data_IF_477659645028
#
_entry.id   IF_477659645028
#
_cell.length_a   1.000
_cell.length_b   1.000
_cell.length_c   1.000
_cell.angle_alpha   90.00
_cell.angle_beta   90.00
_cell.angle_gamma   90.00
#
_symmetry.space_group_name_H-M   'P 1'
#
loop_
_entity.id
_entity.type
_entity.pdbx_description
1 polymer ?
#
# COMPACT_ATOMS: atom_id res chain seq x y z
N UNK A 1 13.51 -0.85 11.08
CA UNK A 1 14.07 -1.28 12.57
C UNK A 1 14.97 -2.82 13.11
N UNK A 2 14.65 -3.69 11.62
CA UNK A 2 15.97 -4.66 12.32
C UNK A 2 17.38 -4.27 11.32
N UNK A 3 17.07 -3.39 10.53
CA UNK A 3 18.60 -3.13 10.11
C UNK A 3 19.13 -1.92 11.01
N UNK A 4 18.27 -1.27 11.55
CA UNK A 4 18.91 -0.27 12.57
C UNK A 4 19.55 -0.91 13.73
N UNK A 5 18.94 -1.69 13.98
CA UNK A 5 19.39 -2.65 15.76
C UNK A 5 20.53 -3.33 15.13
N UNK A 6 20.16 -4.23 14.43
CA UNK A 6 21.32 -5.38 13.81
C UNK A 6 22.54 -4.85 13.00
N UNK A 7 22.71 -3.93 12.25
CA UNK A 7 23.67 -3.86 11.22
C UNK A 7 24.89 -2.92 12.25
N UNK A 8 24.14 -2.03 13.27
CA UNK A 8 25.37 -2.26 14.30
C UNK A 8 26.62 -2.94 14.62
N UNK A 9 25.56 -4.15 14.99
CA UNK A 9 26.16 -5.27 15.70
C UNK A 9 26.96 -6.31 14.66
N UNK A 10 27.27 -5.83 13.62
CA UNK A 10 27.88 -6.57 11.97
C UNK A 10 29.04 -6.63 12.22
N UNK A 11 30.14 -5.64 13.40
CA UNK A 11 31.32 -5.53 13.27
C UNK A 11 31.63 -6.87 14.37
N UNK A 12 31.00 -7.44 15.75
CA UNK A 12 30.91 -8.59 16.36
C UNK A 12 30.56 -10.01 15.39
N UNK A 13 30.00 -9.87 14.70
CA UNK A 13 28.50 -10.75 14.14
C UNK A 13 28.37 -10.63 12.64
N UNK A 14 29.25 -11.31 11.76
CA UNK A 14 29.34 -10.90 9.92
C UNK A 14 28.03 -11.11 9.83
N UNK A 15 28.02 -12.24 10.21
CA UNK A 15 25.96 -12.78 9.63
C UNK A 15 24.99 -11.14 10.10
N UNK A 16 25.37 -10.40 10.61
CA UNK A 16 24.38 -9.07 10.74
C UNK A 16 24.17 -8.12 9.52
N UNK A 17 25.47 -8.32 8.55
CA UNK A 17 25.51 -7.64 7.70
C UNK A 17 24.54 -8.27 6.27
N UNK A 18 23.93 -9.14 6.52
CA UNK A 18 22.92 -9.38 5.30
C UNK A 18 21.87 -8.03 5.68
N UNK A 19 21.48 -7.59 6.53
CA UNK A 19 20.54 -6.58 6.50
C UNK A 19 20.80 -5.47 6.13
N UNK A 20 22.09 -5.51 5.45
CA UNK A 20 22.56 -3.96 4.90
C UNK A 20 21.88 -4.13 3.25
N UNK A 21 21.83 -5.58 2.97
CA UNK A 21 21.49 -6.08 1.85
C UNK A 21 19.79 -5.28 1.57
N UNK A 22 19.59 -4.72 0.20
CA UNK A 22 18.28 -4.30 -0.16
C UNK A 22 17.41 -5.64 -0.35
N UNK A 23 17.88 -6.55 -1.14
CA UNK A 23 17.08 -8.04 -1.98
C UNK A 23 17.02 -8.71 -0.93
N UNK A 24 17.85 -9.03 0.51
CA UNK A 24 17.82 -9.59 1.44
C UNK A 24 16.43 -9.24 2.26
N UNK A 25 16.59 -8.07 2.70
CA UNK A 25 15.49 -7.12 3.32
C UNK A 25 14.04 -7.36 2.79
N UNK A 26 13.70 -7.03 1.65
CA UNK A 26 13.07 -7.54 1.03
C UNK A 26 12.02 -8.83 0.86
N UNK A 27 13.09 -9.79 0.51
CA UNK A 27 13.21 -10.95 0.56
C UNK A 27 12.04 -11.34 1.88
N UNK A 28 12.61 -11.18 3.06
CA UNK A 28 12.88 -11.39 4.56
C UNK A 28 10.65 -10.66 5.09
N UNK A 29 11.19 -9.35 4.20
CA UNK A 29 9.82 -8.54 4.35
C UNK A 29 8.70 -9.22 3.64
N UNK A 30 8.92 -10.28 2.39
CA UNK A 30 7.87 -10.68 1.75
C UNK A 30 7.21 -12.25 2.51
N UNK A 31 8.38 -12.79 2.83
CA UNK A 31 8.40 -13.82 3.54
C UNK A 31 7.35 -13.69 5.08
N UNK A 32 7.81 -12.75 5.78
CA UNK A 32 7.65 -12.09 6.82
C UNK A 32 6.10 -12.07 7.11
N UNK A 33 5.64 -11.53 5.85
CA UNK A 33 3.75 -10.83 5.83
C UNK A 33 2.95 -12.04 5.16
N UNK A 34 3.87 -13.45 4.37
CA UNK A 34 3.36 -14.39 4.23
C UNK A 34 3.04 -15.21 5.45
N UNK A 35 4.03 -15.14 6.27
CA UNK A 35 4.14 -16.11 7.68
C UNK A 35 2.75 -15.20 8.65
N UNK A 36 2.67 -14.32 8.90
CA UNK A 36 1.62 -13.32 9.22
C UNK A 36 0.46 -13.52 8.59
N UNK A 37 -0.04 -13.50 7.36
CA UNK A 37 -1.21 -14.09 6.86
C UNK A 37 -1.44 -15.64 7.02
N UNK A 38 -0.50 -16.39 6.82
CA UNK A 38 -0.71 -17.92 6.77
C UNK A 38 -1.28 -18.23 8.53
N UNK A 39 -0.39 -17.58 9.13
CA UNK A 39 -0.72 -18.21 10.73
C UNK A 39 -1.37 -17.55 11.37
N UNK A 40 -2.01 -16.23 11.37
CA UNK A 40 -2.94 -15.66 12.07
C UNK A 40 -4.52 -15.39 10.87
N UNK A 41 -4.12 -15.99 10.29
CA UNK A 41 -5.47 -15.91 8.82
C UNK A 41 -6.73 -17.05 9.71
N UNK A 42 -6.38 -18.10 9.61
CA UNK A 42 -7.63 -18.81 10.78
C UNK A 42 -7.75 -18.20 12.20
N UNK A 43 -6.94 -17.98 12.55
CA UNK A 43 -7.42 -17.40 13.73
C UNK A 43 -8.56 -16.07 13.57
N UNK A 44 -8.05 -15.35 12.42
CA UNK A 44 -8.90 -13.79 12.36
C UNK A 44 -10.08 -14.56 11.53
N UNK A 45 -10.13 -15.50 10.90
CA UNK A 45 -11.28 -15.78 10.45
C UNK A 45 -11.93 -16.31 11.29
N UNK A 46 -11.80 -17.34 12.16
CA UNK A 46 -12.88 -17.54 13.57
C UNK A 46 -13.39 -16.35 14.53
N UNK A 47 -12.10 -15.10 14.78
CA UNK A 47 -12.58 -14.19 15.46
C UNK A 47 -14.02 -13.56 14.44
N UNK A 48 -13.70 -13.53 13.29
CA UNK A 48 -15.48 -12.24 12.06
C UNK A 48 -16.20 -13.49 12.14
N UNK A 49 -15.74 -14.51 12.11
CA UNK A 49 -17.16 -15.18 12.00
C UNK A 49 -17.89 -15.49 13.44
N UNK A 50 -17.15 -15.10 14.53
CA UNK A 50 -18.18 -15.22 15.72
C UNK A 50 -18.87 -13.47 15.73
N UNK A 51 -18.20 -12.51 15.20
CA UNK A 51 -18.76 -11.57 14.98
C UNK A 51 -19.52 -10.57 13.74
N UNK A 52 -19.94 -11.88 12.70
CA UNK A 52 -20.17 -11.46 11.99
C UNK A 52 -21.23 -13.14 11.49
N UNK A 53 -22.00 -13.06 12.45
CA UNK A 53 -22.90 -14.49 12.12
C UNK A 53 -23.42 -14.99 10.63
N UNK A 54 -23.78 -13.53 10.41
CA UNK A 54 -25.36 -13.60 9.02
C UNK A 54 -24.55 -12.60 7.88
N UNK A 55 -23.21 -13.15 7.56
CA UNK A 55 -22.21 -12.53 6.72
C UNK A 55 -22.68 -11.22 6.20
N UNK A 56 -22.41 -10.70 4.76
CA UNK A 56 -22.54 -9.47 4.02
C UNK A 56 -23.83 -9.34 3.37
N UNK A 57 -24.51 -8.29 4.19
CA UNK A 57 -25.31 -7.71 3.59
C UNK A 57 -25.57 -7.60 2.01
N UNK A 58 -25.65 -8.56 0.97
CA UNK A 58 -25.68 -8.55 -0.30
C UNK A 58 -26.35 -7.76 -1.65
N UNK A 59 -25.64 -6.85 -2.23
CA UNK A 59 -26.67 -6.22 -2.95
C UNK A 59 -27.53 -7.10 -4.09
N UNK A 60 -28.81 -6.87 -4.11
CA UNK A 60 -29.60 -7.87 -5.17
C UNK A 60 -28.96 -7.59 -7.14
N UNK A 61 -28.09 -6.32 -7.33
CA UNK A 61 -27.83 -6.06 -8.68
C UNK A 61 -26.97 -6.90 -9.15
N UNK A 62 -26.73 -8.36 -8.52
CA UNK A 62 -25.63 -9.01 -9.22
C UNK A 62 -25.48 -10.31 -9.68
N UNK A 63 -25.20 -10.77 -10.69
CA UNK A 63 -25.23 -12.09 -10.95
C UNK A 63 -25.84 -13.39 -10.55
N UNK A 64 -26.40 -14.25 -10.54
CA UNK A 64 -27.52 -15.01 -9.69
C UNK A 64 -26.26 -16.38 -8.86
N UNK A 65 -25.05 -16.36 -9.54
CA UNK A 65 -24.32 -17.37 -9.16
C UNK A 65 -22.86 -16.83 -8.02
N UNK A 66 -23.15 -15.42 -7.99
CA UNK A 66 -22.53 -15.08 -6.49
C UNK A 66 -23.26 -15.02 -5.39
N UNK A 67 -24.81 -14.85 -5.58
CA UNK A 67 -25.77 -14.63 -4.65
C UNK A 67 -25.64 -16.32 -3.48
N UNK A 68 -24.79 -17.49 -4.06
CA UNK A 68 -25.30 -18.56 -4.00
C UNK A 68 -23.82 -18.48 -2.67
N UNK A 69 -22.46 -18.35 -3.67
CA UNK A 69 -21.62 -18.59 -3.01
C UNK A 69 -20.64 -18.01 -2.06
N UNK A 70 -21.70 -16.69 -1.78
CA UNK A 70 -21.11 -15.42 -0.99
C UNK A 70 -21.72 -15.72 0.35
N UNK A 71 -22.38 -16.75 0.90
CA UNK A 71 -23.09 -16.78 2.04
C UNK A 71 -22.27 -17.48 3.10
N UNK A 72 -22.10 -16.44 3.95
CA UNK A 72 -21.66 -16.77 4.94
C UNK A 72 -19.77 -16.36 5.20
N UNK A 73 -19.23 -16.03 4.02
CA UNK A 73 -17.74 -15.68 4.02
C UNK A 73 -17.84 -14.35 5.08
N UNK A 74 -16.97 -14.04 6.15
CA UNK A 74 -16.72 -12.88 6.65
C UNK A 74 -16.35 -11.63 5.54
N UNK A 75 -16.38 -10.46 5.92
CA UNK A 75 -15.90 -9.16 5.57
C UNK A 75 -14.77 -8.75 6.39
N UNK A 76 -13.63 -8.08 5.57
CA UNK A 76 -12.59 -6.98 6.22
C UNK A 76 -11.51 -8.08 6.65
N UNK A 77 -11.24 -9.10 5.77
CA UNK A 77 -9.77 -9.51 5.45
C UNK A 77 -8.84 -8.63 5.25
N UNK A 78 -9.13 -7.57 4.69
CA UNK A 78 -7.92 -6.38 4.31
C UNK A 78 -7.70 -5.95 6.05
N UNK A 79 -7.78 -6.28 7.01
CA UNK A 79 -7.39 -5.67 8.14
C UNK A 79 -6.24 -6.84 7.71
N UNK A 80 -6.11 -8.12 7.89
CA UNK A 80 -5.08 -8.77 8.20
C UNK A 80 -4.05 -8.49 7.16
N UNK A 81 -4.10 -8.06 6.03
CA UNK A 81 -3.49 -7.96 4.80
C UNK A 81 -3.00 -6.50 5.46
N UNK A 82 -3.15 -5.54 6.03
CA UNK A 82 -2.60 -4.00 6.34
C UNK A 82 -2.06 -4.09 7.37
N UNK A 83 -2.55 -5.03 8.47
CA UNK A 83 -1.49 -5.49 9.69
C UNK A 83 -0.36 -6.19 9.31
N UNK A 84 -0.17 -7.21 8.31
CA UNK A 84 0.58 -8.18 7.87
C UNK A 84 2.06 -7.33 6.98
N UNK A 85 1.26 -6.26 6.53
CA UNK A 85 2.10 -5.45 5.52
C UNK A 85 2.70 -4.42 6.45
N UNK A 86 2.18 -3.61 7.54
CA UNK A 86 2.62 -2.47 8.20
C UNK A 86 3.22 -3.05 9.22
N UNK A 87 3.23 -4.34 9.76
CA UNK A 87 4.10 -4.90 10.74
C UNK A 87 5.78 -5.11 10.06
N UNK A 88 5.30 -5.98 8.74
CA UNK A 88 6.48 -6.55 8.27
C UNK A 88 7.58 -5.07 7.66
N UNK A 89 6.71 -4.05 7.26
CA UNK A 89 7.45 -3.11 6.64
C UNK A 89 8.42 -2.76 7.82
N UNK A 90 7.65 -2.17 8.98
CA UNK A 90 8.49 -1.26 9.93
C UNK A 90 9.30 -2.65 10.46
N UNK A 91 9.48 -3.95 10.64
CA UNK A 91 10.30 -4.68 11.15
C UNK A 91 11.52 -4.84 10.32
N UNK A 92 11.29 -4.56 8.77
CA UNK A 92 12.74 -5.27 7.75
C UNK A 92 13.14 -3.83 6.99
N UNK A 93 12.14 -2.51 7.22
CA UNK A 93 12.83 -1.21 6.37
C UNK A 93 13.27 -0.38 7.41
N UNK A 94 14.37 0.39 6.94
CA UNK A 94 15.19 1.44 8.16
C UNK A 94 13.67 2.39 8.94
N UNK A 95 14.21 2.66 9.58
CA UNK A 95 12.91 3.57 10.54
C UNK A 95 13.22 5.35 10.30
N UNK A 96 14.69 5.09 9.61
CA UNK A 96 15.38 6.76 9.21
C UNK A 96 15.49 6.97 8.04
N UNK A 97 14.47 6.07 7.02
CA UNK A 97 14.11 6.07 5.74
C UNK A 97 13.14 7.00 5.87
N UNK A 98 13.12 8.36 4.81
CA UNK A 98 12.14 9.30 5.18
C UNK A 98 10.71 8.77 4.02
N UNK A 99 10.93 7.70 3.21
CA UNK A 99 9.43 7.79 2.17
C UNK A 99 9.10 6.36 3.19
N UNK A 100 9.49 5.99 4.13
CA UNK A 100 8.43 5.02 4.41
C UNK A 100 7.22 5.29 5.60
N UNK A 101 7.14 6.47 6.05
CA UNK A 101 6.34 7.16 6.57
C UNK A 101 5.35 7.86 6.08
N UNK A 102 5.11 8.36 4.62
CA UNK A 102 4.02 9.15 4.04
C UNK A 102 3.37 7.39 3.56
N UNK A 103 4.30 6.93 2.79
CA UNK A 103 3.25 5.19 2.41
C UNK A 103 2.73 4.52 3.19
N UNK A 104 3.29 4.62 4.25
CA UNK A 104 2.52 3.38 5.95
C UNK A 104 1.57 4.29 6.11
N UNK A 105 1.72 5.83 6.27
CA UNK A 105 0.46 6.55 6.52
C UNK A 105 -0.91 6.26 5.48
N UNK A 106 -0.20 6.27 4.22
CA UNK A 106 -1.61 6.27 3.56
C UNK A 106 -1.93 5.24 3.20
N UNK A 107 -1.30 4.04 3.59
CA UNK A 107 -1.81 2.50 3.54
C UNK A 107 -2.58 2.45 4.89
N UNK A 108 -2.34 2.79 5.79
CA UNK A 108 -3.22 2.50 7.33
C UNK A 108 -4.56 3.60 7.46
N UNK A 109 -3.68 4.71 7.01
CA UNK A 109 -5.44 5.82 6.63
C UNK A 109 -6.45 5.36 5.92
N UNK A 110 -5.91 5.12 4.16
CA UNK A 110 -6.79 4.69 4.02
C UNK A 110 -8.10 2.95 3.96
N UNK A 111 -6.82 2.02 4.54
CA UNK A 111 -7.05 0.96 4.90
C UNK A 111 -8.23 1.09 6.55
N UNK A 112 -8.19 2.34 7.05
CA UNK A 112 -8.91 2.42 8.19
C UNK A 112 -9.55 3.33 7.63
N UNK A 113 -10.35 4.26 6.68
CA UNK A 113 -11.52 4.93 6.26
C UNK A 113 -11.94 3.46 5.53
N UNK A 114 -11.43 2.86 4.71
CA UNK A 114 -12.41 1.19 4.28
C UNK A 114 -12.65 0.25 5.42
N UNK A 115 -11.92 0.13 6.48
CA UNK A 115 -12.61 -0.60 7.36
C UNK A 115 -13.72 -0.14 8.41
N UNK A 116 -13.53 1.87 8.90
CA UNK A 116 -14.64 2.17 9.70
C UNK A 116 -15.91 2.03 8.12
N UNK A 117 -15.74 2.10 6.63
CA UNK A 117 -16.60 1.60 6.03
C UNK A 117 -17.69 0.35 6.17
N UNK A 118 -16.41 -0.47 6.09
CA UNK A 118 -17.37 -1.89 6.03
C UNK A 118 -18.12 -2.18 7.36
N UNK A 119 -17.43 -1.58 8.45
CA UNK A 119 -17.71 -1.72 10.05
C UNK A 119 -19.42 -0.88 9.99
N UNK A 120 -19.61 0.05 9.45
CA UNK A 120 -21.02 0.81 9.27
C UNK A 120 -21.33 -0.12 8.53
N UNK A 121 -21.51 -0.84 7.60
CA UNK A 121 -22.04 -1.88 6.94
C UNK A 121 -23.11 -2.83 7.51
N UNK A 122 -21.72 -3.38 8.26
CA UNK A 122 -22.31 -4.67 9.02
C UNK A 122 -23.13 -4.07 10.42
N UNK A 123 -22.68 -3.04 11.10
CA UNK A 123 -23.36 -2.40 11.75
C UNK A 123 -25.07 -2.10 11.66
N UNK A 124 -25.39 -1.26 10.58
CA UNK A 124 -26.55 -0.94 9.94
C UNK A 124 -27.23 -1.77 9.21
N UNK A 125 -26.57 -3.34 9.06
CA UNK A 125 -26.98 -4.29 8.19
C UNK A 125 -27.88 -3.54 6.75
N UNK A 126 -27.03 -2.54 6.19
CA UNK A 126 -27.47 -1.91 5.24
C UNK A 126 -26.18 -1.87 3.99
N UNK A 127 -26.57 -2.06 2.60
CA UNK A 127 -25.30 -1.75 2.00
C UNK A 127 -24.91 -0.33 1.90
N UNK A 128 -25.66 0.87 2.51
CA UNK A 128 -25.36 2.12 3.07
C UNK A 128 -24.16 1.91 4.55
N UNK A 129 -22.19 2.46 3.83
CA UNK A 129 -21.47 2.62 4.80
C UNK A 129 -21.57 4.05 5.24
N UNK A 130 -20.78 4.63 4.81
CA UNK A 130 -20.14 5.71 5.13
C UNK A 130 -20.42 7.14 3.81
N UNK A 131 -20.70 7.93 4.20
CA UNK A 131 -21.03 9.37 2.76
C UNK A 131 -20.04 9.24 1.86
N UNK A 132 -20.18 9.13 0.61
CA UNK A 132 -19.60 9.60 -0.45
C UNK A 132 -18.31 10.43 -0.34
N UNK A 133 -19.31 11.25 0.19
CA UNK A 133 -18.46 12.77 0.07
C UNK A 133 -17.41 12.66 1.44
N UNK A 134 -18.18 11.86 2.66
CA UNK A 134 -17.30 11.91 3.64
C UNK A 134 -15.61 10.94 3.35
N UNK A 135 -15.98 10.02 2.47
CA UNK A 135 -14.78 9.26 2.26
C UNK A 135 -13.93 9.92 1.44
N UNK A 136 -14.56 10.42 0.23
CA UNK A 136 -13.69 11.34 -0.33
C UNK A 136 -12.86 12.10 0.21
N UNK A 137 -13.44 12.96 0.86
CA UNK A 137 -12.93 14.26 1.79
C UNK A 137 -11.92 13.83 2.69
N UNK A 138 -12.14 12.52 3.75
CA UNK A 138 -10.73 12.07 4.57
C UNK A 138 -9.45 11.60 3.55
N UNK A 139 -10.07 10.71 1.75
CA UNK A 139 -9.36 10.52 1.11
C UNK A 139 -8.69 11.69 0.56
N UNK A 140 -9.12 13.08 0.34
CA UNK A 140 -8.56 13.68 -0.23
C UNK A 140 -7.34 14.72 0.92
N UNK A 141 -7.70 14.57 2.07
CA UNK A 141 -7.10 15.08 3.30
C UNK A 141 -5.71 14.83 3.17
N UNK A 142 -5.84 13.12 3.29
CA UNK A 142 -4.45 12.64 3.51
C UNK A 142 -3.90 12.63 2.23
N UNK A 143 -4.25 12.49 1.19
CA UNK A 143 -3.53 12.45 0.00
C UNK A 143 -2.60 14.10 -0.53
N UNK A 144 -3.67 14.57 0.18
CA UNK A 144 -3.06 16.16 0.17
C UNK A 144 -1.83 16.47 1.14
N UNK A 145 -1.97 15.79 2.75
CA UNK A 145 -1.10 16.22 3.12
C UNK A 145 0.63 14.98 2.71
N UNK A 146 0.12 13.95 2.14
CA UNK A 146 1.56 13.04 1.94
C UNK A 146 2.01 13.60 0.38
N UNK A 147 1.16 14.07 -0.09
CA UNK A 147 1.84 14.81 -1.79
C UNK A 147 2.94 15.87 -1.11
N UNK A 148 2.48 16.52 0.01
CA UNK A 148 3.58 17.44 0.50
C UNK A 148 4.62 17.21 1.09
N UNK A 149 4.58 15.81 1.97
CA UNK A 149 5.64 15.37 2.24
C UNK A 149 6.70 15.16 1.23
N UNK A 150 6.07 14.03 -0.08
CA UNK A 150 6.56 13.81 -1.22
C UNK A 150 7.38 14.79 -2.04
N UNK A 151 6.41 16.05 -2.32
CA UNK A 151 7.02 17.05 -2.62
C UNK A 151 8.98 17.76 -1.82
N UNK A 152 8.79 17.65 -0.86
CA UNK A 152 9.63 18.27 0.30
C UNK A 152 10.46 16.81 0.16
N UNK A 153 10.51 15.53 0.13
CA UNK A 153 11.51 14.66 -0.34
C UNK A 153 12.00 14.56 -1.75
N UNK A 154 11.40 14.91 -2.73
CA UNK A 154 11.52 14.44 -4.06
C UNK A 154 13.27 15.91 -4.42
N UNK A 155 14.11 15.34 -4.99
CA UNK A 155 15.12 16.05 -5.58
C UNK A 155 14.68 17.53 -6.29
N UNK A 156 15.58 18.30 -6.20
CA UNK A 156 15.10 20.00 -6.60
C UNK A 156 14.60 20.13 -7.94
N UNK A 157 15.04 19.30 -9.23
CA UNK A 157 14.83 19.17 -10.25
C UNK A 157 13.68 18.53 -10.36
N UNK A 158 13.19 17.77 -9.55
CA UNK A 158 11.89 17.02 -9.75
C UNK A 158 10.83 17.14 -9.43
N UNK A 159 10.62 18.10 -8.24
CA UNK A 159 10.11 18.78 -7.65
C UNK A 159 8.67 19.38 -8.30
N UNK A 160 7.32 18.98 -8.26
CA UNK A 160 6.37 19.61 -8.99
C UNK A 160 6.32 19.02 -10.41
N UNK A 161 7.46 18.44 -10.67
CA UNK A 161 7.10 17.96 -12.07
C UNK A 161 6.70 16.48 -12.57
N UNK A 162 6.39 15.98 -13.75
CA UNK A 162 5.93 15.02 -13.89
C UNK A 162 6.85 14.47 -15.28
N UNK A 163 7.29 13.29 -14.58
CA UNK A 163 8.41 12.65 -16.09
C UNK A 163 7.01 12.20 -16.69
N UNK A 164 7.48 12.45 -18.38
CA UNK A 164 6.81 11.56 -19.34
C UNK A 164 7.84 10.15 -19.32
N UNK A 165 6.52 8.97 -19.63
CA UNK A 165 7.43 7.58 -19.83
C UNK A 165 7.99 7.66 -21.27
N UNK A 166 9.46 6.94 -21.93
CA UNK A 166 9.57 6.90 -22.98
C UNK A 166 10.70 8.14 -23.52
N UNK A 167 10.18 9.38 -22.90
CA UNK A 167 11.31 10.65 -23.08
C UNK A 167 11.60 10.81 -22.70
N UNK A 168 13.12 10.10 -22.67
CA UNK A 168 14.10 10.92 -21.85
C UNK A 168 14.25 12.28 -21.46
N UNK A 169 14.89 12.86 -20.44
CA UNK A 169 14.91 14.10 -19.97
C UNK A 169 13.69 14.98 -20.37
N UNK A 170 12.47 14.44 -19.96
CA UNK A 170 11.10 15.26 -20.26
C UNK A 170 10.62 15.23 -19.19
N UNK A 171 10.67 16.04 -18.44
CA UNK A 171 9.91 16.79 -17.41
C UNK A 171 8.80 17.77 -17.61
N UNK A 172 7.69 17.41 -17.09
CA UNK A 172 6.95 18.34 -17.35
C UNK A 172 6.10 19.34 -16.15
N UNK A 173 6.60 20.34 -16.59
CA UNK A 173 6.74 21.07 -14.94
C UNK A 173 5.05 21.73 -14.81
N UNK A 174 4.20 21.24 -13.80
CA UNK A 174 2.90 21.41 -13.41
C UNK A 174 2.86 22.84 -12.07
N UNK A 175 4.20 22.64 -11.75
CA UNK A 175 4.14 23.90 -10.65
C UNK A 175 3.33 23.20 -9.53
N UNK A 176 2.42 24.38 -9.12
CA UNK A 176 1.66 24.32 -8.08
C UNK A 176 0.23 23.01 -8.50
N UNK A 177 0.07 22.87 -9.67
CA UNK A 177 -1.31 22.33 -10.52
C UNK A 177 -0.49 20.08 -9.76
N UNK A 178 0.89 20.56 -9.82
CA UNK A 178 0.94 18.86 -9.24
C UNK A 178 0.07 18.32 -8.24
N UNK A 179 0.00 18.99 -6.97
CA UNK A 179 -0.43 18.82 -5.96
C UNK A 179 -2.40 18.33 -6.21
N UNK A 180 -3.04 18.66 -6.87
CA UNK A 180 -4.39 18.50 -7.25
C UNK A 180 -4.25 17.05 -8.26
N UNK A 181 -3.61 17.14 -9.16
CA UNK A 181 -2.71 15.94 -10.01
C UNK A 181 -2.35 14.59 -8.65
N UNK A 182 -1.41 14.91 -8.21
CA UNK A 182 -1.04 13.57 -7.23
C UNK A 182 -2.00 12.96 -6.19
N UNK A 183 -3.10 14.25 -5.99
CA UNK A 183 -4.09 14.07 -5.03
C UNK A 183 -4.84 13.22 -5.67
N UNK A 184 -5.49 13.28 -7.28
CA UNK A 184 -6.46 12.53 -7.99
C UNK A 184 -5.97 11.46 -8.54
N UNK A 185 -4.96 11.47 -8.30
CA UNK A 185 -4.17 9.61 -8.77
C UNK A 185 -4.14 8.87 -7.35
N UNK A 186 -3.68 9.83 -6.33
CA UNK A 186 -3.85 8.73 -4.95
C UNK A 186 -5.43 8.35 -4.90
N UNK A 187 -6.20 9.11 -4.70
CA UNK A 187 -7.48 9.04 -4.51
C UNK A 187 -8.20 7.70 -5.71
N UNK A 188 -7.90 8.83 -6.94
CA UNK A 188 -8.66 7.79 -8.26
C UNK A 188 -8.01 6.55 -8.03
N UNK A 189 -6.60 6.41 -8.24
CA UNK A 189 -6.26 4.52 -7.45
C UNK A 189 -6.94 3.64 -6.41
N UNK A 190 -7.04 4.50 -5.26
CA UNK A 190 -7.65 3.68 -4.45
C UNK A 190 -8.96 3.38 -4.35
N UNK A 191 -9.85 4.29 -5.08
CA UNK A 191 -11.12 4.49 -5.67
C UNK A 191 -11.37 3.33 -7.15
N UNK A 192 -10.68 3.03 -7.63
CA UNK A 192 -10.34 1.84 -8.82
C UNK A 192 -10.42 0.16 -8.35
N UNK A 193 -9.23 0.83 -7.41
CA UNK A 193 -9.08 -0.45 -7.16
C UNK A 193 -10.60 -1.30 -5.78
N UNK A 194 -10.79 -0.54 -4.93
CA UNK A 194 -12.09 -0.67 -4.91
C UNK A 194 -13.50 -1.19 -5.55
N UNK A 195 -13.37 -0.66 -6.94
CA UNK A 195 -14.01 -0.79 -7.89
C UNK A 195 -13.86 -1.95 -8.56
N UNK A 196 -12.84 -2.68 -8.74
CA UNK A 196 -12.54 -4.08 -9.36
C UNK A 196 -12.86 -5.37 -7.91
N UNK A 197 -12.19 -4.55 -6.77
CA UNK A 197 -12.95 -5.95 -5.76
C UNK A 197 -14.09 -6.23 -5.51
N UNK A 198 -15.20 -6.63 -6.57
CA UNK A 198 -16.25 -7.22 -6.67
C UNK A 198 -16.13 -8.90 -6.50
N UNK A 199 -14.96 -9.49 -7.23
CA UNK A 199 -15.38 -10.81 -7.05
C UNK A 199 -14.12 -11.50 -6.69
N UNK A 200 -14.14 -12.67 -5.92
CA UNK A 200 -13.57 -13.25 -4.87
C UNK A 200 -11.48 -13.56 -5.96
N UNK A 201 -10.92 -12.50 -5.44
CA UNK A 201 -9.49 -12.20 -6.27
C UNK A 201 -9.07 -11.75 -7.26
N UNK A 202 -10.57 -11.03 -7.68
CA UNK A 202 -10.07 -10.30 -8.55
C UNK A 202 -9.11 -9.19 -8.69
N UNK A 203 -9.18 -8.03 -7.52
CA UNK A 203 -8.40 -6.98 -7.75
C UNK A 203 -7.21 -7.89 -6.54
N UNK A 204 -6.90 -8.72 -5.69
CA UNK A 204 -5.77 -8.68 -5.41
C UNK A 204 -4.49 -9.44 -6.87
N UNK A 205 -4.99 -10.24 -7.86
CA UNK A 205 -4.20 -10.60 -8.71
C UNK A 205 -3.48 -8.97 -9.22
N UNK A 206 -4.16 -8.48 -9.81
CA UNK A 206 -3.36 -6.98 -10.21
C UNK A 206 -2.68 -6.18 -9.68
N UNK A 207 -3.42 -6.60 -8.26
CA UNK A 207 -2.45 -5.51 -7.26
C UNK A 207 -1.27 -6.40 -7.14
N UNK A 208 -0.75 -7.44 -6.83
CA UNK A 208 0.57 -8.04 -6.91
C UNK A 208 1.08 -8.06 -7.81
N UNK A 209 0.90 -7.77 -8.92
CA UNK A 209 1.66 -7.27 -10.56
C UNK A 209 2.11 -5.89 -10.24
N UNK A 210 1.18 -5.26 -9.78
CA UNK A 210 1.53 -3.65 -9.79
C UNK A 210 2.08 -3.33 -8.89
N UNK A 211 1.79 -4.33 -7.55
CA UNK A 211 3.05 -3.56 -6.26
C UNK A 211 4.73 -4.28 -7.14
N UNK A 212 5.10 -5.55 -7.83
CA UNK A 212 6.06 -5.98 -8.22
C UNK A 212 6.37 -5.48 -9.34
N UNK A 213 6.09 -4.61 -10.12
CA UNK A 213 6.55 -3.77 -10.89
C UNK A 213 6.62 -2.49 -10.32
N UNK A 214 6.36 -1.65 -9.38
CA UNK A 214 6.36 -0.57 -8.74
C UNK A 214 7.63 -0.90 -7.61
N UNK A 215 7.97 -2.04 -6.94
CA UNK A 215 8.67 -2.04 -6.39
C UNK A 215 10.14 -2.69 -7.08
N UNK A 216 10.23 -3.05 -8.17
CA UNK A 216 11.13 -3.19 -8.98
C UNK A 216 11.39 -1.80 -9.92
N UNK A 217 11.16 -0.92 -9.79
CA UNK A 217 10.92 0.26 -10.21
C UNK A 217 11.85 1.07 -9.49
N UNK A 218 11.28 1.21 -7.92
CA UNK A 218 11.83 1.76 -7.11
C UNK A 218 13.29 1.20 -6.50
N UNK A 219 13.64 0.08 -6.82
CA UNK A 219 14.52 -0.65 -6.08
C UNK A 219 15.54 0.21 -7.50
N UNK A 220 15.27 0.02 -9.12
CA UNK A 220 16.21 0.89 -9.99
C UNK A 220 16.61 2.51 -9.92
N UNK A 221 15.16 3.01 -9.67
CA UNK A 221 15.46 4.28 -9.38
C UNK A 221 16.24 4.62 -8.56
N UNK A 222 16.01 3.93 -7.44
CA UNK A 222 17.19 4.07 -5.77
C UNK A 222 18.43 3.84 -5.79
N UNK A 223 18.82 3.20 -6.97
CA UNK A 223 20.64 3.01 -7.42
C UNK A 223 21.21 3.63 -8.23
N UNK A 224 22.12 4.49 -7.80
CA UNK A 224 22.72 5.59 -8.91
C UNK A 224 23.05 4.82 -10.40
N UNK A 225 23.67 3.16 -10.49
CA UNK A 225 24.14 2.64 -11.60
C UNK A 225 23.09 2.26 -12.16
N UNK A 226 22.11 1.69 -11.86
CA UNK A 226 21.13 1.32 -12.84
C UNK A 226 19.81 2.53 -13.46
N UNK A 227 19.86 3.25 -12.37
CA UNK A 227 19.16 4.74 -12.96
C UNK A 227 20.04 5.96 -14.43
N UNK A 228 21.49 5.58 -14.00
CA UNK A 228 22.46 6.16 -15.34
C UNK A 228 22.14 4.98 -16.44
N UNK A 229 22.44 3.95 -16.09
CA UNK A 229 22.50 2.92 -17.09
C UNK A 229 20.96 3.31 -17.93
N UNK A 230 19.88 3.48 -17.37
CA UNK A 230 18.45 3.07 -18.14
C UNK A 230 18.41 4.86 -17.92
N UNK A 231 18.91 5.26 -17.62
CA UNK A 231 18.48 7.14 -18.09
C UNK A 231 16.85 7.07 -17.24
N UNK A 232 16.55 6.78 -16.21
CA UNK A 232 15.90 7.13 -15.52
C UNK A 232 16.38 8.29 -14.10
N UNK A 233 15.34 9.06 -13.70
CA UNK A 233 15.40 9.62 -12.37
C UNK A 233 16.17 9.27 -11.01
N UNK A 234 17.21 9.42 -10.99
CA UNK A 234 17.78 8.81 -9.60
C UNK A 234 16.82 9.57 -8.67
N UNK A 235 16.65 8.84 -7.95
CA UNK A 235 15.99 9.38 -6.75
C UNK A 235 16.34 8.67 -5.21
N UNK A 236 17.60 9.40 -4.23
CA UNK A 236 18.00 8.37 -3.12
C UNK A 236 17.08 7.88 -2.29
N UNK A 237 17.36 6.88 -1.73
CA UNK A 237 16.57 6.07 -0.55
C UNK A 237 14.75 5.33 -1.31
N UNK A 238 14.60 5.45 -2.10
CA UNK A 238 13.67 5.21 -2.46
C UNK A 238 13.64 3.91 -2.69
N UNK A 239 15.24 3.44 -3.29
CA UNK A 239 14.92 1.77 -3.35
C UNK A 239 14.83 0.59 -2.05
N UNK A 240 14.96 1.28 -0.93
CA UNK A 240 14.79 0.50 0.43
C UNK A 240 13.22 0.01 0.68
#
# INVERSE_FOLDING_TARGET
MLPDLLVPLAGEYQFFNLFRYITFRTGGATITALLISLLCGPAMIRWLKGHQAEGQPIRADGPESHLVTKIGTPTMGGLLILGAFALSTLLWMPLSNPYLWPVLSVALAFGAVGSVDDWMKLRRRSHHGMSGRMKLALQLLVAFAVTIVFVELSPAQLRYGVAVPFLKDTLVPLGLMYVPFAMLVIVGASNAVNLTDGLDGLAIVPVMIVAACFGLIAYLAGNVNFSSYLQINYVPGTGD
#
